data_IF_782522026649
#
_entry.id   IF_782522026649
#
_cell.length_a   1.000
_cell.length_b   1.000
_cell.length_c   1.000
_cell.angle_alpha   90.00
_cell.angle_beta   90.00
_cell.angle_gamma   90.00
#
_symmetry.space_group_name_H-M   'P 1'
#
loop_
_entity.id
_entity.type
_entity.pdbx_description
1 polymer ?
#
# COMPACT_ATOMS: atom_id res chain seq x y z
N UNK A 1 38.70 -0.01 12.56
CA UNK A 1 39.07 1.89 12.68
C UNK A 1 39.92 2.02 11.81
N UNK A 2 39.49 3.63 11.96
CA UNK A 2 40.06 4.34 10.78
C UNK A 2 41.17 5.49 11.42
N UNK A 3 41.04 5.85 13.04
CA UNK A 3 42.23 6.88 13.58
C UNK A 3 41.97 6.60 14.75
N UNK A 4 42.80 6.88 15.45
CA UNK A 4 42.75 6.95 16.99
C UNK A 4 43.30 7.37 17.58
N UNK A 5 43.36 8.52 18.10
CA UNK A 5 43.79 9.94 18.83
C UNK A 5 43.94 9.51 20.71
N UNK A 6 45.17 8.97 21.16
CA UNK A 6 45.39 8.58 22.34
C UNK A 6 45.51 10.08 23.47
N UNK A 7 45.59 11.02 22.70
CA UNK A 7 45.99 12.05 23.77
C UNK A 7 44.37 12.69 23.99
N UNK A 8 43.39 12.85 22.58
CA UNK A 8 42.23 13.22 22.69
C UNK A 8 41.40 12.29 23.21
N UNK A 9 41.64 10.87 23.20
CA UNK A 9 41.23 9.66 23.70
C UNK A 9 40.02 9.55 22.83
N UNK A 10 40.45 10.16 21.42
CA UNK A 10 39.32 10.10 20.37
C UNK A 10 39.32 8.94 18.88
N UNK A 11 38.17 8.19 19.36
CA UNK A 11 38.51 6.92 18.07
C UNK A 11 37.43 7.42 16.72
N UNK A 12 38.25 7.22 15.53
CA UNK A 12 37.00 7.51 14.37
C UNK A 12 37.02 5.99 13.93
N UNK A 13 35.50 5.46 13.42
CA UNK A 13 35.60 4.03 12.82
C UNK A 13 34.71 4.14 12.10
N UNK A 14 34.36 3.14 10.66
CA UNK A 14 33.62 3.17 9.73
C UNK A 14 32.86 1.66 10.28
N UNK A 15 31.52 1.78 10.27
CA UNK A 15 30.67 0.67 10.61
C UNK A 15 29.60 0.47 9.58
N UNK A 16 29.34 -0.66 9.35
CA UNK A 16 28.14 -1.32 8.76
C UNK A 16 27.19 -2.04 9.73
N UNK A 17 25.64 -1.83 9.47
CA UNK A 17 25.40 -2.41 10.76
C UNK A 17 23.62 -2.45 9.61
N UNK A 18 22.87 -3.16 10.60
CA UNK A 18 21.28 -3.27 10.21
C UNK A 18 20.55 -2.12 10.60
N UNK A 19 19.44 -1.84 9.61
CA UNK A 19 18.85 -1.06 10.21
C UNK A 19 17.85 -1.05 11.62
N UNK A 20 18.35 0.02 12.34
CA UNK A 20 17.54 0.22 13.37
C UNK A 20 18.72 -0.35 14.79
N UNK A 21 19.96 -0.21 13.70
CA UNK A 21 21.43 -0.46 15.32
C UNK A 21 21.60 1.17 16.10
N UNK A 22 21.23 1.00 16.92
CA UNK A 22 21.84 2.48 17.79
C UNK A 22 23.05 2.42 17.82
N UNK A 23 23.84 2.96 17.24
CA UNK A 23 25.44 3.33 17.21
C UNK A 23 25.54 4.13 18.25
N UNK A 24 24.79 4.99 19.22
CA UNK A 24 25.54 5.22 20.34
C UNK A 24 25.74 4.23 21.27
N UNK A 25 24.10 3.12 21.46
CA UNK A 25 24.40 2.24 22.22
C UNK A 25 25.65 1.18 21.95
N UNK A 26 26.38 1.22 20.78
CA UNK A 26 27.82 0.44 20.60
C UNK A 26 28.81 0.93 20.75
N UNK A 27 28.73 2.40 20.93
CA UNK A 27 30.25 3.03 21.88
C UNK A 27 29.76 3.51 22.96
N UNK A 28 28.72 3.19 24.16
CA UNK A 28 28.88 3.00 25.17
C UNK A 28 29.49 1.74 25.56
N UNK A 29 28.78 -0.04 24.49
CA UNK A 29 28.83 -1.09 24.96
C UNK A 29 30.94 -1.04 24.67
N UNK A 30 31.07 -0.37 23.92
CA UNK A 30 33.19 -0.61 23.31
C UNK A 30 33.40 0.18 24.55
N UNK A 31 32.77 1.23 25.18
CA UNK A 31 33.57 2.04 26.52
C UNK A 31 33.65 0.73 27.45
N UNK A 32 32.23 0.13 27.67
CA UNK A 32 32.17 -0.96 28.94
C UNK A 32 33.12 -2.22 28.43
N UNK A 33 33.08 -2.46 26.98
CA UNK A 33 34.20 -3.90 27.58
C UNK A 33 35.76 -3.57 27.09
N UNK A 34 36.16 -1.62 26.90
CA UNK A 34 37.12 -1.43 27.41
C UNK A 34 37.36 -1.14 28.98
N UNK A 35 36.84 -1.37 29.50
CA UNK A 35 36.72 -0.72 31.04
C UNK A 35 37.12 0.94 31.36
N UNK A 36 37.14 1.30 30.70
CA UNK A 36 37.82 3.04 30.27
C UNK A 36 36.39 3.76 30.32
N UNK A 37 35.38 3.63 29.94
CA UNK A 37 33.70 4.11 29.13
C UNK A 37 33.55 4.45 28.11
N UNK A 38 32.76 5.00 27.39
CA UNK A 38 32.54 5.22 26.18
C UNK A 38 31.45 6.38 25.88
N UNK A 39 31.37 7.03 24.89
CA UNK A 39 30.33 7.78 24.49
C UNK A 39 30.24 8.01 23.18
N UNK A 40 29.52 8.32 22.07
CA UNK A 40 29.13 9.02 20.61
C UNK A 40 29.64 10.37 20.26
N UNK A 41 30.65 10.58 20.35
CA UNK A 41 30.95 12.31 20.71
C UNK A 41 29.99 13.17 19.37
N UNK A 42 30.31 11.96 18.39
CA UNK A 42 30.23 12.39 16.53
C UNK A 42 29.26 11.34 15.89
N UNK A 43 28.29 11.74 14.84
CA UNK A 43 27.77 10.61 13.74
C UNK A 43 27.68 11.23 12.68
N UNK A 44 28.73 10.50 11.49
CA UNK A 44 28.01 10.96 9.92
C UNK A 44 27.60 9.33 9.61
N UNK A 45 26.46 9.90 9.28
CA UNK A 45 25.61 8.55 8.40
C UNK A 45 26.28 9.02 6.55
N UNK A 46 27.47 7.95 5.99
CA UNK A 46 27.95 8.07 4.70
C UNK A 46 26.88 7.09 3.77
N UNK A 47 25.73 6.51 4.21
CA UNK A 47 24.45 5.20 3.29
C UNK A 47 23.56 5.10 3.91
N UNK A 48 22.73 5.02 3.42
CA UNK A 48 21.24 4.70 3.51
C UNK A 48 20.66 3.94 2.19
N UNK A 49 20.36 2.72 2.49
CA UNK A 49 20.16 1.59 1.44
C UNK A 49 20.92 1.57 -0.13
N UNK A 50 20.14 2.21 -0.76
CA UNK A 50 21.03 2.23 -2.06
C UNK A 50 21.98 3.41 -2.18
N UNK A 51 21.07 4.52 -1.52
CA UNK A 51 22.38 5.60 -1.42
C UNK A 51 23.32 5.98 -0.57
N UNK A 52 24.57 6.20 -1.39
CA UNK A 52 25.91 7.29 -0.63
C UNK A 52 26.42 8.52 -0.52
N UNK A 53 26.98 9.23 0.51
CA UNK A 53 27.19 10.68 0.28
C UNK A 53 27.85 11.30 -1.30
N UNK A 54 28.37 9.84 -1.73
CA UNK A 54 28.61 10.60 -3.12
C UNK A 54 27.84 10.25 -4.36
N UNK A 55 26.74 9.61 -4.36
CA UNK A 55 25.58 9.16 -5.36
C UNK A 55 24.91 10.95 -5.10
N UNK A 56 25.39 12.22 -5.44
CA UNK A 56 24.28 13.19 -5.36
C UNK A 56 23.89 13.37 -4.46
N UNK A 57 24.72 13.45 -3.37
CA UNK A 57 23.93 14.05 -1.98
C UNK A 57 24.23 15.39 -2.44
N UNK A 58 23.08 16.40 -1.73
CA UNK A 58 22.41 18.27 -1.75
C UNK A 58 22.31 18.58 -0.81
N UNK A 59 22.55 19.82 -0.56
CA UNK A 59 22.11 20.44 0.60
C UNK A 59 21.18 21.24 0.77
N UNK A 60 20.89 21.79 1.68
CA UNK A 60 19.68 22.66 2.02
C UNK A 60 19.46 23.92 1.37
N UNK A 61 20.88 24.46 0.73
CA UNK A 61 20.96 25.68 0.10
C UNK A 61 20.57 25.73 -1.51
N UNK A 62 21.06 23.96 -2.00
CA UNK A 62 20.96 23.61 -3.26
C UNK A 62 19.71 23.75 -3.49
N UNK A 63 18.24 22.80 -2.83
CA UNK A 63 17.37 22.71 -2.91
C UNK A 63 16.42 24.59 -2.94
N UNK A 64 16.87 25.01 -2.02
CA UNK A 64 16.33 26.58 -2.11
C UNK A 64 16.72 27.52 -3.22
N UNK A 65 17.82 27.47 -4.29
CA UNK A 65 17.94 27.79 -5.23
C UNK A 65 17.45 27.51 -6.41
N UNK A 66 17.30 25.98 -6.34
CA UNK A 66 16.78 25.51 -7.59
C UNK A 66 15.49 25.71 -7.34
N UNK A 67 14.76 26.28 -6.54
CA UNK A 67 13.16 26.33 -6.52
C UNK A 67 13.52 27.68 -6.81
N UNK A 68 14.30 28.73 -6.22
CA UNK A 68 14.42 29.50 -6.68
C UNK A 68 14.40 30.45 -8.53
N UNK A 69 15.28 29.42 -8.79
CA UNK A 69 15.45 29.29 -10.53
C UNK A 69 14.55 29.58 -11.06
N UNK A 70 13.90 27.78 -10.58
CA UNK A 70 12.49 27.82 -11.15
C UNK A 70 10.86 28.41 -11.21
N UNK A 71 11.04 29.20 -9.62
CA UNK A 71 10.48 30.29 -9.45
C UNK A 71 9.93 31.47 -10.63
N UNK A 72 11.43 32.08 -10.78
CA UNK A 72 11.63 33.32 -11.60
C UNK A 72 12.14 33.43 -13.07
N UNK A 73 12.97 32.14 -13.45
CA UNK A 73 13.40 32.16 -14.67
C UNK A 73 12.67 30.82 -15.50
N UNK A 74 12.16 29.93 -14.83
CA UNK A 74 11.28 28.93 -15.27
C UNK A 74 12.22 27.45 -15.65
N UNK A 75 13.76 27.65 -15.45
CA UNK A 75 14.52 26.71 -15.60
C UNK A 75 14.10 25.56 -14.72
N UNK A 76 13.62 24.26 -15.32
CA UNK A 76 13.47 23.19 -14.44
C UNK A 76 15.02 22.29 -14.06
N UNK A 77 15.93 22.84 -15.22
CA UNK A 77 17.43 22.02 -15.10
C UNK A 77 18.11 21.82 -13.65
N UNK A 78 17.80 22.83 -12.69
CA UNK A 78 18.43 22.80 -11.46
C UNK A 78 17.28 21.82 -10.59
N UNK A 79 16.82 22.34 -10.74
CA UNK A 79 15.42 21.34 -10.14
C UNK A 79 14.94 19.88 -10.49
N UNK A 80 15.58 19.19 -11.65
CA UNK A 80 15.33 17.96 -12.07
C UNK A 80 17.24 17.63 -11.64
N UNK A 81 18.20 17.91 -11.13
CA UNK A 81 19.20 17.79 -10.64
C UNK A 81 19.10 17.45 -8.69
N UNK A 82 18.44 18.08 -8.47
CA UNK A 82 18.07 18.29 -7.35
C UNK A 82 17.09 17.04 -6.66
N UNK A 83 16.29 16.86 -7.23
CA UNK A 83 15.03 15.79 -7.01
C UNK A 83 14.85 14.41 -8.01
N UNK A 84 15.58 13.41 -7.39
CA UNK A 84 15.70 11.86 -7.82
C UNK A 84 14.50 11.20 -8.14
N UNK A 85 13.80 10.85 -9.35
CA UNK A 85 13.02 9.65 -9.53
C UNK A 85 13.18 8.78 -8.25
N UNK A 86 11.91 8.02 -8.21
CA UNK A 86 11.96 6.98 -6.68
C UNK A 86 12.11 5.58 -6.93
N UNK A 87 12.41 5.48 -8.33
CA UNK A 87 13.13 4.42 -9.06
C UNK A 87 14.44 4.23 -8.87
N UNK A 88 15.39 5.02 -8.28
CA UNK A 88 16.58 4.83 -8.07
C UNK A 88 16.88 4.33 -6.42
N UNK A 89 16.05 4.34 -5.95
CA UNK A 89 15.40 3.98 -4.82
C UNK A 89 15.22 1.97 -4.43
N UNK A 90 15.04 1.93 -5.64
CA UNK A 90 14.10 0.46 -6.08
C UNK A 90 14.99 -0.51 -6.90
N UNK A 91 16.52 0.09 -7.01
CA UNK A 91 17.45 -1.04 -7.99
C UNK A 91 18.21 -1.63 -7.58
N UNK A 92 17.92 -1.95 -5.83
CA UNK A 92 18.31 -3.62 -5.25
C UNK A 92 16.92 -4.31 -5.39
N UNK A 93 16.05 -4.53 -6.03
CA UNK A 93 15.03 -5.57 -6.03
C UNK A 93 15.22 -5.70 -7.66
N UNK A 94 14.87 -7.38 -7.84
CA UNK A 94 14.54 -8.27 -8.73
C UNK A 94 13.29 -7.51 -10.21
N UNK A 95 13.22 -7.04 -10.79
CA UNK A 95 12.52 -6.85 -11.81
C UNK A 95 11.28 -7.46 -12.51
N UNK A 96 10.33 -7.57 -12.32
CA UNK A 96 9.25 -7.97 -13.16
C UNK A 96 8.81 -6.78 -14.12
N UNK A 97 9.02 -7.13 -15.48
CA UNK A 97 8.34 -5.91 -16.86
C UNK A 97 6.84 -6.20 -16.88
N UNK A 98 5.96 -5.41 -16.66
CA UNK A 98 4.45 -5.88 -16.89
C UNK A 98 4.57 -5.13 -18.69
N UNK A 99 3.21 -5.38 -19.21
CA UNK A 99 2.35 -5.44 -20.32
C UNK A 99 1.74 -4.01 -19.92
N UNK A 100 1.63 -2.79 -20.33
CA UNK A 100 1.03 -1.67 -20.60
C UNK A 100 -0.21 -1.83 -20.24
N UNK A 101 -0.86 -2.90 -20.81
CA UNK A 101 -2.21 -2.92 -20.52
C UNK A 101 -2.96 -3.76 -19.71
N UNK A 102 -1.66 -4.11 -18.37
CA UNK A 102 -2.11 -4.84 -17.29
C UNK A 102 -1.82 -3.66 -15.93
N UNK A 103 -1.04 -2.63 -16.25
CA UNK A 103 -1.00 -1.56 -15.36
C UNK A 103 -1.49 -1.33 -14.63
N UNK A 104 -2.64 -0.38 -15.12
CA UNK A 104 -3.71 0.25 -14.12
C UNK A 104 -4.57 -0.93 -13.35
N UNK A 105 -5.03 -2.00 -13.83
CA UNK A 105 -5.03 -3.42 -13.30
C UNK A 105 -4.14 -3.50 -11.62
N UNK A 106 -3.21 -3.52 -12.04
CA UNK A 106 -2.55 -3.36 -10.82
C UNK A 106 -1.97 -2.33 -10.03
N UNK A 107 -2.29 -1.18 -10.43
CA UNK A 107 -2.70 0.25 -9.54
C UNK A 107 -3.93 0.21 -8.71
N UNK A 108 -5.23 -0.30 -9.05
CA UNK A 108 -6.31 -1.00 -8.73
C UNK A 108 -6.17 -1.79 -7.68
N UNK A 109 -5.05 -3.08 -7.40
CA UNK A 109 -4.71 -3.57 -6.13
C UNK A 109 -5.44 -5.37 -6.83
N UNK A 110 -5.20 -5.61 -8.39
CA UNK A 110 -5.55 -6.96 -8.95
C UNK A 110 -4.21 -7.40 -8.76
N UNK A 111 -4.11 -8.67 -8.44
CA UNK A 111 -3.07 -9.57 -8.81
C UNK A 111 -2.25 -9.62 -9.74
N UNK A 112 -1.28 -10.29 -9.55
CA UNK A 112 -0.08 -10.04 -11.03
C UNK A 112 -0.28 -11.29 -11.57
N UNK A 113 -1.05 -11.49 -12.72
CA UNK A 113 -1.13 -12.75 -13.67
C UNK A 113 -0.13 -13.13 -14.23
N UNK A 114 0.55 -14.08 -14.73
CA UNK A 114 1.64 -14.62 -15.92
C UNK A 114 1.41 -14.01 -17.24
N UNK A 115 0.16 -13.88 -17.86
CA UNK A 115 -0.50 -13.39 -19.17
C UNK A 115 -0.10 -11.74 -19.37
N UNK A 116 0.08 -11.06 -18.03
CA UNK A 116 0.36 -9.57 -17.78
C UNK A 116 1.88 -9.87 -18.16
N UNK A 117 2.67 -10.72 -17.72
CA UNK A 117 4.38 -10.47 -17.72
C UNK A 117 4.48 -10.12 -19.08
N UNK A 118 5.99 -9.48 -19.48
CA UNK A 118 6.53 -9.61 -20.52
C UNK A 118 8.06 -9.94 -20.61
N UNK A 119 8.98 -9.40 -19.64
CA UNK A 119 10.06 -9.98 -19.23
C UNK A 119 9.91 -10.36 -17.68
N UNK A 120 11.06 -11.12 -17.22
CA UNK A 120 11.64 -11.25 -15.17
C UNK A 120 12.85 -10.96 -15.01
N UNK A 121 13.37 -10.75 -14.27
CA UNK A 121 14.71 -11.21 -14.37
C UNK A 121 15.25 -12.72 -13.33
N UNK A 122 16.29 -12.78 -13.52
CA UNK A 122 17.03 -14.00 -13.55
C UNK A 122 16.40 -14.80 -11.57
N UNK A 123 16.95 -15.91 -11.65
CA UNK A 123 16.80 -15.98 -10.05
C UNK A 123 15.67 -15.86 -9.25
N UNK A 124 14.95 -15.34 -9.46
CA UNK A 124 13.69 -14.71 -8.27
C UNK A 124 12.99 -16.25 -7.82
N UNK A 125 13.19 -15.57 -6.48
CA UNK A 125 12.88 -16.83 -5.60
C UNK A 125 11.14 -16.80 -4.65
N UNK A 126 10.73 -17.96 -4.30
CA UNK A 126 9.22 -17.53 -3.92
C UNK A 126 9.32 -16.57 -2.78
N UNK A 127 8.99 -15.80 -2.20
CA UNK A 127 8.27 -15.23 -1.17
C UNK A 127 9.72 -13.92 -1.15
N UNK A 128 10.83 -13.77 -2.65
CA UNK A 128 11.16 -12.30 -2.30
C UNK A 128 10.15 -11.33 -2.87
N UNK A 129 10.84 -10.05 -2.15
CA UNK A 129 10.29 -8.28 -2.66
C UNK A 129 11.27 -8.68 -4.20
N UNK A 130 10.09 -8.03 -5.11
CA UNK A 130 10.72 -7.52 -6.37
C UNK A 130 9.95 -6.20 -6.48
N UNK A 131 10.16 -5.54 -7.41
CA UNK A 131 9.92 -4.34 -8.06
C UNK A 131 9.17 -4.74 -9.31
N UNK A 132 7.90 -4.35 -9.73
CA UNK A 132 7.27 -4.54 -10.92
C UNK A 132 6.96 -3.14 -11.48
N UNK A 133 7.61 -3.02 -13.01
CA UNK A 133 7.77 -1.74 -13.31
C UNK A 133 7.51 -1.58 -15.02
N UNK A 134 7.15 -0.56 -15.67
CA UNK A 134 6.68 -0.58 -16.75
C UNK A 134 7.52 -0.90 -17.87
N UNK A 135 7.59 -0.96 -19.59
CA UNK A 135 8.65 -0.83 -20.61
C UNK A 135 9.18 -0.24 -20.53
N UNK A 136 8.34 1.34 -19.54
CA UNK A 136 9.90 2.35 -19.85
C UNK A 136 10.80 2.63 -18.73
N UNK A 137 10.36 1.39 -17.93
CA UNK A 137 11.03 1.16 -16.49
C UNK A 137 10.14 2.14 -14.96
N UNK A 138 9.31 2.80 -15.28
CA UNK A 138 8.25 3.45 -14.42
C UNK A 138 8.17 2.29 -13.48
N UNK A 139 7.97 2.46 -11.96
CA UNK A 139 7.92 1.97 -10.47
C UNK A 139 6.04 1.67 -10.65
N UNK A 140 5.61 0.44 -11.05
CA UNK A 140 4.32 0.50 -10.51
C UNK A 140 4.39 -0.42 -9.36
N UNK A 141 4.51 -1.06 -8.78
CA UNK A 141 4.03 -1.68 -6.97
C UNK A 141 5.54 -2.15 -6.79
N UNK A 142 5.66 -2.54 -5.24
CA UNK A 142 6.74 -3.76 -4.92
C UNK A 142 5.55 -5.00 -4.50
N UNK A 143 6.06 -5.96 -5.07
CA UNK A 143 5.21 -7.55 -5.12
C UNK A 143 6.36 -8.17 -4.14
N UNK A 144 5.97 -9.22 -3.66
CA UNK A 144 6.09 -10.39 -2.98
C UNK A 144 6.00 -11.59 -4.21
N UNK A 145 7.27 -12.10 -4.82
CA UNK A 145 7.04 -13.00 -5.29
C UNK A 145 6.58 -14.65 -5.24
N UNK A 146 5.64 -15.23 -5.88
CA UNK A 146 4.86 -16.43 -5.79
C UNK A 146 5.06 -17.26 -6.39
N UNK A 147 5.76 -17.44 -7.40
CA UNK A 147 6.61 -18.09 -8.17
C UNK A 147 8.48 -17.95 -8.60
N UNK A 148 9.00 -19.02 -8.84
CA UNK A 148 10.47 -19.20 -9.18
C UNK A 148 10.57 -18.58 -10.77
N UNK A 149 11.91 -18.13 -11.02
CA UNK A 149 12.06 -17.59 -12.22
C UNK A 149 11.76 -18.85 -13.35
N UNK A 150 11.79 -20.57 -12.61
CA UNK A 150 11.68 -21.53 -13.63
C UNK A 150 10.22 -22.02 -13.73
N UNK A 151 9.55 -21.48 -12.62
CA UNK A 151 7.94 -21.81 -12.94
C UNK A 151 7.47 -20.84 -13.84
N UNK A 152 7.74 -19.37 -13.45
CA UNK A 152 7.39 -18.41 -14.66
C UNK A 152 7.73 -19.00 -15.97
N UNK A 153 8.63 -19.66 -15.80
CA UNK A 153 9.13 -20.18 -17.68
C UNK A 153 8.30 -21.28 -17.96
N UNK A 154 7.63 -21.91 -17.52
CA UNK A 154 6.97 -23.77 -17.19
C UNK A 154 5.36 -23.21 -17.81
N UNK A 155 4.95 -22.58 -16.74
CA UNK A 155 3.51 -22.40 -16.81
C UNK A 155 3.11 -21.26 -17.29
N UNK A 156 1.70 -21.99 -18.01
CA UNK A 156 0.74 -21.36 -18.82
C UNK A 156 -0.26 -20.04 -17.90
N UNK A 157 -0.36 -20.07 -17.16
CA UNK A 157 -1.36 -19.30 -16.01
C UNK A 157 -0.97 -19.91 -14.53
N UNK A 158 -1.30 -18.72 -14.32
CA UNK A 158 -1.05 -18.40 -12.19
C UNK A 158 -0.97 -17.25 -12.04
N UNK A 159 -0.50 -16.86 -10.75
CA UNK A 159 -0.56 -15.88 -10.05
C UNK A 159 0.78 -15.95 -9.92
N UNK A 160 1.72 -15.00 -10.31
CA UNK A 160 3.33 -14.40 -10.06
C UNK A 160 3.66 -14.57 -9.10
N UNK A 161 2.70 -12.94 -8.51
CA UNK A 161 3.28 -12.18 -7.17
C UNK A 161 2.32 -11.16 -6.78
N UNK A 162 2.17 -11.17 -5.40
CA UNK A 162 1.09 -10.83 -4.53
C UNK A 162 1.72 -9.32 -4.87
N UNK A 163 0.76 -8.28 -4.55
CA UNK A 163 1.45 -6.81 -4.19
C UNK A 163 1.45 -6.59 -3.00
N UNK A 164 2.57 -5.60 -2.32
CA UNK A 164 3.12 -5.40 -1.15
C UNK A 164 2.54 -4.28 -1.28
N UNK A 165 2.51 -3.42 -1.73
CA UNK A 165 2.67 -1.81 -2.51
C UNK A 165 2.84 -1.34 -3.28
N UNK A 166 1.58 -0.78 -3.78
CA UNK A 166 1.44 0.14 -5.26
C UNK A 166 2.20 1.64 -4.82
N UNK A 167 2.73 1.77 -6.06
CA UNK A 167 3.33 3.40 -5.73
C UNK A 167 2.73 3.82 -7.05
N UNK A 168 2.75 3.50 -8.24
CA UNK A 168 2.13 4.11 -9.40
C UNK A 168 0.39 4.62 -9.23
N UNK A 169 0.27 5.69 -9.58
CA UNK A 169 -1.30 6.32 -9.87
C UNK A 169 -1.72 5.46 -10.28
N UNK A 170 -3.20 5.51 -10.16
CA UNK A 170 -4.70 5.50 -10.73
C UNK A 170 -4.47 5.84 -11.97
N UNK A 171 -5.31 5.15 -13.55
CA UNK A 171 -5.24 5.71 -14.64
C UNK A 171 -4.20 6.61 -15.32
N UNK A 172 -2.86 6.72 -15.00
CA UNK A 172 -1.83 7.09 -15.11
C UNK A 172 -1.98 6.36 -17.03
N UNK A 173 -2.37 5.02 -16.59
CA UNK A 173 -2.48 3.99 -18.35
C UNK A 173 -4.07 3.85 -18.20
N UNK A 174 -4.13 3.36 -19.82
CA UNK A 174 -5.57 3.73 -19.80
C UNK A 174 -6.49 2.00 -19.30
N UNK A 175 -7.80 2.01 -18.72
CA UNK A 175 -8.26 0.50 -18.42
C UNK A 175 -8.46 -0.14 -19.31
N UNK A 176 -7.78 -1.28 -19.77
CA UNK A 176 -7.63 -2.23 -20.95
C UNK A 176 -7.88 -3.32 -20.07
N UNK A 177 -8.76 -3.70 -19.22
CA UNK A 177 -9.18 -4.85 -18.55
C UNK A 177 -10.88 -5.70 -19.51
N UNK A 178 -11.04 -7.03 -19.76
CA UNK A 178 -11.84 -6.83 -20.38
C UNK A 178 -12.11 -6.61 -21.78
N UNK A 179 -10.61 -5.70 -22.85
CA UNK A 179 -11.12 -5.71 -24.14
C UNK A 179 -10.18 -7.37 -25.07
N UNK A 180 -9.86 -8.01 -24.13
CA UNK A 180 -8.90 -8.93 -24.81
C UNK A 180 -9.71 -9.74 -25.86
N UNK A 181 -9.07 -10.78 -26.52
CA UNK A 181 -10.09 -11.42 -27.54
C UNK A 181 -10.98 -12.33 -26.61
N UNK A 182 -10.81 -13.25 -25.80
CA UNK A 182 -11.72 -14.04 -25.16
C UNK A 182 -12.98 -12.93 -24.18
N UNK A 183 -12.12 -12.21 -24.02
CA UNK A 183 -13.41 -10.86 -22.91
C UNK A 183 -14.12 -10.22 -24.44
N UNK A 184 -13.29 -9.88 -25.15
CA UNK A 184 -14.65 -9.12 -26.25
C UNK A 184 -15.88 -10.47 -27.19
N UNK A 185 -15.08 -11.58 -27.72
CA UNK A 185 -15.86 -12.70 -27.78
C UNK A 185 -17.21 -13.11 -26.85
N UNK A 186 -16.85 -13.83 -24.98
CA UNK A 186 -17.64 -13.79 -24.49
C UNK A 186 -18.48 -12.11 -24.32
N UNK A 187 -18.57 -10.88 -24.37
CA UNK A 187 -18.93 -10.15 -24.46
C UNK A 187 -20.45 -9.85 -26.02
N UNK A 188 -19.44 -10.41 -26.95
CA UNK A 188 -20.03 -10.72 -28.18
C UNK A 188 -21.44 -11.46 -28.11
N UNK A 189 -21.16 -12.69 -27.90
CA UNK A 189 -22.00 -13.97 -27.80
C UNK A 189 -23.25 -13.71 -26.41
N UNK A 190 -22.91 -12.94 -25.38
CA UNK A 190 -23.49 -12.69 -25.03
C UNK A 190 -24.92 -11.63 -25.45
N UNK A 191 -24.56 -10.35 -26.25
CA UNK A 191 -25.27 -9.75 -26.87
C UNK A 191 -25.97 -10.69 -28.08
N UNK A 192 -25.73 -11.78 -28.57
CA UNK A 192 -25.91 -12.59 -29.11
C UNK A 192 -26.97 -13.45 -28.56
N UNK A 193 -27.09 -13.20 -27.45
CA UNK A 193 -28.01 -14.48 -26.65
C UNK A 193 -27.50 -15.96 -26.49
N UNK A 194 -26.22 -15.98 -27.16
CA UNK A 194 -25.97 -17.55 -26.71
C UNK A 194 -25.24 -17.81 -25.40
N UNK A 195 -24.76 -16.77 -24.53
CA UNK A 195 -24.94 -16.88 -23.41
C UNK A 195 -25.72 -15.95 -22.21
N UNK A 196 -26.06 -16.64 -21.40
CA UNK A 196 -27.04 -15.81 -20.28
C UNK A 196 -26.12 -14.70 -20.08
N UNK A 197 -26.70 -13.95 -19.29
CA UNK A 197 -26.31 -12.02 -18.98
C UNK A 197 -25.18 -12.53 -17.49
N UNK A 198 -25.28 -13.05 -16.96
CA UNK A 198 -24.35 -13.68 -16.57
C UNK A 198 -22.63 -14.53 -16.99
N UNK A 199 -22.58 -14.58 -18.46
CA UNK A 199 -21.83 -15.64 -19.28
C UNK A 199 -21.58 -16.40 -18.89
N UNK A 200 -22.74 -17.44 -18.74
CA UNK A 200 -22.42 -18.87 -18.47
C UNK A 200 -22.81 -19.56 -19.47
N UNK A 201 -22.79 -20.59 -19.77
CA UNK A 201 -23.56 -21.56 -20.82
C UNK A 201 -24.64 -21.68 -20.78
N UNK A 202 -25.38 -21.47 -21.77
CA UNK A 202 -27.14 -21.99 -22.00
C UNK A 202 -26.91 -23.12 -22.94
N UNK A 203 -28.22 -23.38 -23.15
CA UNK A 203 -27.90 -25.15 -23.99
C UNK A 203 -27.40 -24.04 -25.83
N UNK A 204 -27.69 -23.35 -25.79
CA UNK A 204 -27.31 -22.63 -26.78
C UNK A 204 -26.13 -22.13 -27.91
N UNK A 205 -25.11 -22.58 -26.23
CA UNK A 205 -23.28 -22.31 -26.31
C UNK A 205 -22.53 -23.70 -27.43
N UNK A 206 -21.92 -22.79 -28.26
CA UNK A 206 -21.20 -23.51 -29.21
C UNK A 206 -20.52 -24.98 -28.20
N UNK A 207 -20.28 -25.48 -28.71
CA UNK A 207 -19.74 -26.66 -27.54
C UNK A 207 -17.89 -26.42 -27.86
N UNK A 208 -17.71 -25.58 -28.78
CA UNK A 208 -16.36 -24.82 -28.97
C UNK A 208 -15.73 -24.10 -27.57
N UNK A 209 -16.82 -23.30 -27.46
CA UNK A 209 -16.86 -22.05 -26.29
C UNK A 209 -16.83 -23.26 -24.85
N UNK A 210 -17.89 -24.49 -25.14
CA UNK A 210 -17.36 -24.77 -23.60
C UNK A 210 -16.75 -25.69 -23.72
N UNK A 211 -15.62 -26.22 -24.53
CA UNK A 211 -14.03 -26.39 -24.45
C UNK A 211 -12.85 -25.99 -24.12
N UNK A 212 -12.73 -24.34 -24.89
CA UNK A 212 -12.28 -23.23 -24.90
C UNK A 212 -11.84 -22.16 -23.90
N UNK A 213 -13.23 -22.06 -23.36
CA UNK A 213 -13.20 -21.05 -21.91
C UNK A 213 -12.99 -21.81 -20.92
N UNK A 214 -11.76 -21.30 -20.41
CA UNK A 214 -11.76 -21.76 -18.74
C UNK A 214 -12.02 -20.92 -17.97
N UNK A 215 -12.71 -20.79 -16.62
CA UNK A 215 -12.90 -19.95 -15.79
C UNK A 215 -11.73 -20.10 -14.61
N UNK A 216 -11.16 -19.07 -14.64
CA UNK A 216 -10.23 -19.14 -12.98
C UNK A 216 -10.47 -18.57 -12.18
N UNK A 217 -11.82 -18.15 -11.99
CA UNK A 217 -12.68 -17.34 -11.22
C UNK A 217 -13.34 -19.12 -10.40
N UNK A 218 -13.52 -20.32 -10.86
CA UNK A 218 -14.26 -21.40 -10.11
C UNK A 218 -12.75 -22.44 -9.80
N UNK A 219 -11.99 -22.52 -10.79
CA UNK A 219 -10.40 -23.28 -10.31
C UNK A 219 -10.25 -22.39 -8.90
N UNK A 220 -9.67 -21.11 -8.90
CA UNK A 220 -9.52 -20.61 -7.59
C UNK A 220 -10.39 -20.80 -6.70
N UNK A 221 -11.62 -21.27 -6.71
CA UNK A 221 -12.86 -21.65 -5.65
C UNK A 221 -12.34 -23.07 -5.54
N UNK A 222 -12.22 -24.09 -6.52
CA UNK A 222 -12.14 -25.44 -6.20
C UNK A 222 -10.63 -25.88 -5.53
N UNK A 223 -9.62 -25.16 -5.42
CA UNK A 223 -8.41 -25.05 -4.74
C UNK A 223 -8.38 -24.39 -3.05
N UNK A 224 -9.21 -23.76 -2.88
CA UNK A 224 -9.83 -23.71 -1.33
C UNK A 224 -10.41 -24.63 -1.11
N UNK A 225 -11.34 -25.07 -1.76
CA UNK A 225 -12.24 -26.39 -1.77
C UNK A 225 -11.28 -27.86 -1.38
N UNK A 226 -10.10 -27.78 -2.11
CA UNK A 226 -9.81 -29.08 -1.90
C UNK A 226 -8.35 -28.78 -1.12
N UNK A 227 -8.07 -27.96 -0.44
CA UNK A 227 -7.32 -27.80 0.95
C UNK A 227 -7.84 -28.13 2.09
N UNK A 228 -8.91 -27.44 2.03
CA UNK A 228 -10.19 -28.00 3.15
C UNK A 228 -10.21 -29.22 2.94
N UNK A 229 -10.22 -30.05 2.49
CA UNK A 229 -10.39 -31.21 1.88
C UNK A 229 -9.94 -32.24 2.51
N UNK A 230 -8.50 -31.30 2.68
CA UNK A 230 -7.19 -32.45 2.74
C UNK A 230 -6.67 -32.90 4.56
N UNK A 231 -7.66 -31.95 5.14
CA UNK A 231 -7.00 -32.11 6.80
C UNK A 231 -7.88 -33.33 7.13
N UNK A 232 -6.35 -34.04 7.51
CA UNK A 232 -7.12 -36.04 8.44
C UNK A 232 -7.83 -35.14 9.67
N UNK A 233 -8.91 -36.18 9.45
CA UNK A 233 -9.51 -36.54 10.92
C UNK A 233 -9.65 -37.76 11.32
N UNK A 234 -8.52 -37.89 12.19
CA UNK A 234 -8.24 -39.12 13.88
C UNK A 234 -7.94 -38.02 14.59
N UNK A 235 -8.08 -38.32 15.66
CA UNK A 235 -8.92 -39.63 16.14
C UNK A 235 -10.27 -39.48 17.20
N UNK A 236 -10.99 -39.99 17.34
CA UNK A 236 -12.13 -40.14 18.01
C UNK A 236 -12.63 -41.38 18.73
N UNK A 237 -12.82 -41.83 19.80
CA UNK A 237 -13.12 -42.60 20.40
C UNK A 237 -13.01 -42.12 21.96
N UNK A 238 -14.01 -42.59 23.16
CA UNK A 238 -15.17 -42.51 23.35
C UNK A 238 -15.80 -42.12 24.69
N UNK A 239 -16.70 -41.88 25.35
CA UNK A 239 -17.88 -42.38 24.91
C UNK A 239 -19.01 -41.54 26.05
N UNK A 240 -20.35 -41.66 25.30
CA UNK A 240 -21.77 -41.58 25.49
C UNK A 240 -21.58 -40.96 27.03
N UNK A 241 -22.72 -40.31 27.38
CA UNK A 241 -24.32 -39.63 27.06
C UNK A 241 -25.15 -38.40 27.60
N UNK A 242 -26.02 -38.17 26.95
CA UNK A 242 -27.18 -37.68 27.95
C UNK A 242 -27.17 -36.15 28.10
N UNK A 243 -28.58 -35.35 28.82
CA UNK A 243 -28.70 -34.09 28.05
C UNK A 243 -29.88 -33.68 29.01
N UNK A 244 -29.70 -32.73 29.76
CA UNK A 244 -31.03 -31.99 30.68
C UNK A 244 -30.75 -31.28 31.97
N UNK A 245 -31.11 -30.01 31.90
CA UNK A 245 -31.91 -29.22 33.46
C UNK A 245 -31.25 -29.75 34.69
N UNK A 246 -30.65 -28.78 35.59
CA UNK A 246 -31.23 -26.98 36.06
C UNK A 246 -31.50 -27.44 37.65
N UNK A 247 -30.80 -26.94 39.02
CA UNK A 247 -31.11 -26.54 40.02
C UNK A 247 -30.79 -27.78 40.98
N UNK A 248 -30.85 -27.64 42.16
CA UNK A 248 -30.64 -26.75 43.05
C UNK A 248 -29.62 -27.31 44.41
N UNK A 249 -29.08 -26.32 45.51
CA UNK A 249 -28.75 -27.13 46.85
C UNK A 249 -28.24 -27.87 47.07
N UNK A 250 -27.50 -28.19 48.43
CA UNK A 250 -26.98 -26.91 49.65
C UNK A 250 -26.14 -27.54 50.82
N UNK A 251 -26.00 -26.73 51.34
CA UNK A 251 -25.27 -26.88 52.94
C UNK A 251 -23.51 -27.14 52.62
N UNK A 252 -22.55 -26.65 53.31
CA UNK A 252 -22.53 -25.75 54.66
C UNK A 252 -21.19 -25.47 54.80
N UNK A 253 -20.76 -24.50 55.98
CA UNK A 253 -21.30 -23.24 56.73
C UNK A 253 -20.19 -22.57 57.33
N UNK A 254 -19.39 -21.43 56.66
CA UNK A 254 -19.02 -20.62 58.04
C UNK A 254 -18.42 -19.43 57.37
N UNK A 255 -19.26 -18.19 58.02
CA UNK A 255 -18.74 -16.72 57.26
C UNK A 255 -19.15 -15.57 58.53
N UNK A 256 -18.96 -14.29 58.30
CA UNK A 256 -18.04 -14.21 57.18
C UNK A 256 -16.58 -13.15 58.49
N UNK A 257 -17.19 -11.64 58.88
CA UNK A 257 -17.40 -10.60 58.87
C UNK A 257 -15.81 -9.83 58.05
N UNK A 258 -16.70 -8.45 57.28
CA UNK A 258 -17.28 -7.47 56.71
C UNK A 258 -17.45 -6.87 55.77
N UNK A 259 -18.57 -6.85 54.75
CA UNK A 259 -18.44 -5.57 53.63
C UNK A 259 -19.83 -4.87 53.92
N UNK A 260 -20.40 -4.07 52.86
CA UNK A 260 -20.48 -4.07 51.50
C UNK A 260 -20.15 -3.14 50.86
N UNK A 261 -20.30 -2.51 49.76
CA UNK A 261 -21.44 -2.56 48.40
C UNK A 261 -20.61 -2.40 47.45
N UNK A 262 -20.97 -2.73 45.72
CA UNK A 262 -22.51 -2.78 45.20
C UNK A 262 -23.40 -1.42 44.78
N UNK A 263 -23.93 -1.32 43.72
CA UNK A 263 -24.48 -2.02 42.70
C UNK A 263 -24.26 -1.36 41.12
N UNK A 264 -24.03 -2.18 40.29
CA UNK A 264 -24.73 -2.80 39.04
C UNK A 264 -25.60 -1.64 38.55
N UNK A 265 -26.56 -1.88 37.01
CA UNK A 265 -25.74 -2.38 35.96
C UNK A 265 -27.11 -1.46 35.23
N UNK A 266 -26.70 -1.58 33.80
CA UNK A 266 -27.36 -1.39 32.33
C UNK A 266 -28.69 -0.56 32.64
N UNK A 267 -29.10 -0.09 31.05
CA UNK A 267 -28.55 -0.40 29.73
C UNK A 267 -29.44 0.67 28.50
N UNK A 268 -28.93 0.77 27.18
CA UNK A 268 -29.41 1.04 26.09
C UNK A 268 -30.70 2.13 25.92
N UNK A 269 -30.11 3.27 24.61
CA UNK A 269 -30.68 3.97 23.81
C UNK A 269 -31.76 4.98 24.62
N UNK A 270 -31.49 5.99 24.15
CA UNK A 270 -32.31 6.72 22.54
C UNK A 270 -31.88 8.27 22.77
N UNK A 271 -32.04 8.90 21.14
CA UNK A 271 -32.36 9.99 20.86
C UNK A 271 -31.45 11.40 21.23
N UNK A 272 -30.99 11.97 20.52
CA UNK A 272 -31.13 12.86 19.49
C UNK A 272 -31.77 14.10 19.67
N UNK A 273 -31.14 14.93 18.76
CA UNK A 273 -31.39 16.62 19.01
C UNK A 273 -31.61 17.58 20.16
N UNK A 274 -30.21 18.28 19.87
CA UNK A 274 -30.84 19.99 19.87
C UNK A 274 -31.02 20.67 21.27
N UNK A 275 -30.45 21.99 21.56
CA UNK A 275 -30.14 22.79 20.88
C UNK A 275 -30.26 24.62 21.93
N UNK A 276 -29.10 25.07 22.14
CA UNK A 276 -28.94 26.01 22.80
C UNK A 276 -29.22 26.10 23.93
N UNK A 277 -29.65 27.34 25.22
CA UNK A 277 -28.75 28.91 24.58
C UNK A 277 -28.39 29.08 25.95
N UNK A 278 -27.45 29.65 26.04
CA UNK A 278 -27.29 30.41 27.33
C UNK A 278 -26.29 31.71 26.65
N UNK A 279 -26.21 32.77 27.14
CA UNK A 279 -25.92 34.61 26.78
C UNK A 279 -26.61 35.28 27.24
N UNK A 280 -26.18 36.60 27.57
CA UNK A 280 -25.76 37.59 27.91
C UNK A 280 -24.67 37.73 29.39
N UNK A 281 -24.57 38.78 29.29
CA UNK A 281 -24.31 40.42 29.13
C UNK A 281 -22.65 40.49 28.44
N UNK A 282 -22.37 41.43 27.78
CA UNK A 282 -22.70 42.42 27.04
C UNK A 282 -22.22 43.62 27.74
N UNK A 283 -21.29 44.85 27.38
CA UNK A 283 -20.94 45.77 27.59
C UNK A 283 -21.02 46.83 26.14
N UNK A 284 -20.77 48.44 26.43
CA UNK A 284 -21.09 49.74 24.95
C UNK A 284 -19.47 49.58 24.56
N UNK A 285 -19.20 49.61 22.80
CA UNK A 285 -19.81 50.68 22.08
C UNK A 285 -19.22 52.22 22.43
N UNK A 286 -19.13 52.87 21.54
CA UNK A 286 -19.30 52.96 19.85
C UNK A 286 -18.41 53.41 18.84
N UNK A 287 -18.65 53.14 17.69
CA UNK A 287 -17.76 54.07 16.48
C UNK A 287 -18.09 53.45 14.84
N UNK A 288 -19.03 54.62 14.58
CA UNK A 288 -19.51 54.76 13.13
C UNK A 288 -18.91 54.15 12.00
N UNK A 289 -19.77 53.79 10.26
CA UNK A 289 -19.05 53.45 9.65
C UNK A 289 -19.51 52.79 8.52
N UNK A 290 -20.80 53.27 7.75
CA UNK A 290 -21.54 52.96 6.59
C UNK A 290 -21.76 51.61 6.11
N UNK A 291 -21.75 51.31 4.50
CA UNK A 291 -22.77 50.18 4.18
C UNK A 291 -22.62 49.41 2.61
N UNK A 292 -23.37 48.67 2.55
CA UNK A 292 -24.09 47.80 1.91
C UNK A 292 -23.58 47.61 0.17
N UNK A 293 -23.99 46.63 -0.31
CA UNK A 293 -23.73 46.17 -1.82
C UNK A 293 -22.57 46.09 -2.45
N UNK A 294 -22.85 44.36 -2.93
CA UNK A 294 -23.09 44.33 -4.41
C UNK A 294 -23.10 43.00 -4.83
N UNK A 295 -24.10 41.98 -5.06
CA UNK A 295 -24.03 40.92 -5.53
C UNK A 295 -24.66 40.51 -7.11
N UNK A 296 -23.51 41.28 -8.08
CA UNK A 296 -24.00 41.16 -9.50
C UNK A 296 -22.61 40.92 -10.55
N UNK A 297 -22.13 39.45 -10.34
CA UNK A 297 -21.11 39.03 -11.52
C UNK A 297 -21.41 37.61 -11.75
N UNK A 298 -22.62 37.60 -12.59
CA UNK A 298 -23.02 36.01 -13.42
C UNK A 298 -23.83 36.48 -14.42
N UNK A 299 -23.17 37.37 -15.39
CA UNK A 299 -23.66 37.09 -16.72
C UNK A 299 -23.10 38.14 -17.84
N UNK A 300 -21.84 38.04 -17.87
CA UNK A 300 -20.83 38.93 -18.73
C UNK A 300 -19.21 37.61 -19.21
N UNK A 301 -19.40 36.63 -19.87
CA UNK A 301 -18.12 35.71 -20.77
C UNK A 301 -19.05 34.93 -21.66
N UNK A 302 -19.87 34.95 -22.38
CA UNK A 302 -20.17 34.35 -23.08
C UNK A 302 -20.46 35.21 -24.92
N UNK A 303 -19.68 36.44 -25.18
CA UNK A 303 -19.75 37.01 -26.51
C UNK A 303 -18.49 37.64 -26.63
N UNK A 304 -17.72 37.00 -27.25
CA UNK A 304 -16.17 37.00 -27.72
C UNK A 304 -15.52 36.36 -28.37
N UNK A 305 -15.87 35.37 -29.19
CA UNK A 305 -15.56 34.27 -30.12
C UNK A 305 -16.02 33.95 -31.45
N UNK A 306 -16.24 35.25 -32.05
CA UNK A 306 -16.65 35.35 -33.54
C UNK A 306 -16.10 36.79 -34.08
N UNK A 307 -14.61 36.67 -34.37
CA UNK A 307 -14.15 37.94 -34.89
C UNK A 307 -12.31 37.28 -34.82
N UNK A 308 -11.62 36.82 -35.66
CA UNK A 308 -10.59 36.92 -36.59
C UNK A 308 -10.29 35.55 -37.47
N UNK A 309 -10.74 36.23 -38.82
CA UNK A 309 -10.59 35.21 -40.00
C UNK A 309 -10.47 36.26 -41.44
N UNK A 310 -9.03 36.04 -42.13
CA UNK A 310 -8.39 37.36 -42.51
C UNK A 310 -8.45 38.18 -41.79
N UNK A 311 -7.17 39.10 -42.05
CA UNK A 311 -6.08 39.08 -42.99
C UNK A 311 -4.83 37.73 -43.20
#
# INVERSE_FOLDING_TARGET
MIEYDPERRLGIFWVSCEAGTYIRTLCVHLGLLLGVGGQMQELRRVRSGVMSEKDHMVTMHDVLDAQWLYDNHKDESYLRRVVYPLEKLLTSHKRLVMKDSAVNAICYGAKIMLPGVLRYEDGIEVNQEIVVITTKGEAICMAIALMTTAVISTCDHGIVAKIKRVIMERDTYPRKWGLGPKASQKKLMIKQGLLDKHGKPTDSTPATWKQEYVDYSESAKKEVVAEVVKAPQVVAEAAKTAKRKRESESESDETPPAAPQLIKKEKKKSKKDKKAKAGLESGAEPGDGDSDTTKKKKKKKKAKEVELVSE
#
